data_IF_401232817215
#
_entry.id   IF_401232817215
#
_cell.length_a   1.000
_cell.length_b   1.000
_cell.length_c   1.000
_cell.angle_alpha   90.00
_cell.angle_beta   90.00
_cell.angle_gamma   90.00
#
_symmetry.space_group_name_H-M   'P 1'
#
loop_
_entity.id
_entity.type
_entity.pdbx_description
1 polymer ?
#
# COMPACT_ATOMS: atom_id res chain seq x y z
N UNK A 1 17.82 -22.33 10.93
CA UNK A 1 16.28 -21.50 10.72
C UNK A 1 16.13 -21.45 9.32
N UNK A 2 17.20 -21.22 8.20
CA UNK A 2 17.52 -21.13 6.82
C UNK A 2 16.51 -22.61 6.06
N UNK A 3 16.92 -23.92 6.28
CA UNK A 3 16.28 -24.78 5.74
C UNK A 3 15.05 -25.45 5.87
N UNK A 4 14.23 -24.26 7.28
CA UNK A 4 12.84 -24.42 6.79
C UNK A 4 12.16 -23.39 6.16
N UNK A 5 13.18 -22.11 5.82
CA UNK A 5 12.42 -21.13 5.20
C UNK A 5 12.47 -21.45 3.85
N UNK A 6 13.43 -22.50 3.61
CA UNK A 6 14.15 -22.31 1.98
C UNK A 6 13.11 -23.36 1.62
N UNK A 7 12.93 -24.69 2.18
CA UNK A 7 11.71 -25.25 2.42
C UNK A 7 10.01 -24.90 2.11
N UNK A 8 9.92 -23.73 2.97
CA UNK A 8 8.97 -23.37 2.51
C UNK A 8 8.74 -22.62 1.05
N UNK A 9 9.77 -21.76 0.87
CA UNK A 9 9.68 -20.83 -0.40
C UNK A 9 9.81 -22.17 -1.68
N UNK A 10 10.55 -23.18 -1.72
CA UNK A 10 10.18 -24.28 -2.82
C UNK A 10 8.22 -24.23 -2.69
N UNK A 11 8.40 -24.78 -1.89
CA UNK A 11 6.39 -25.60 -1.66
C UNK A 11 5.87 -24.38 -2.36
N UNK A 12 6.14 -22.54 -2.11
CA UNK A 12 5.28 -22.23 -2.53
C UNK A 12 5.82 -21.72 -4.16
N UNK A 13 6.62 -22.22 -4.70
CA UNK A 13 6.68 -21.88 -6.18
C UNK A 13 6.66 -23.12 -6.83
N UNK A 14 5.88 -24.31 -5.96
CA UNK A 14 5.68 -25.31 -7.23
C UNK A 14 4.53 -25.67 -7.13
N UNK A 15 3.63 -24.89 -6.51
CA UNK A 15 2.41 -24.37 -6.76
C UNK A 15 1.72 -24.14 -8.05
N UNK A 16 0.63 -24.08 -8.36
CA UNK A 16 0.24 -23.46 -9.72
C UNK A 16 0.36 -21.86 -9.39
N UNK A 17 -0.06 -21.18 -8.58
CA UNK A 17 0.34 -19.63 -8.18
C UNK A 17 1.51 -19.74 -8.29
N UNK A 18 2.89 -20.70 -7.87
CA UNK A 18 3.52 -20.24 -8.30
C UNK A 18 4.30 -19.28 -9.52
N UNK A 19 3.55 -19.17 -10.28
CA UNK A 19 3.52 -18.10 -11.82
C UNK A 19 3.18 -16.79 -11.48
N UNK A 20 2.30 -16.84 -10.89
CA UNK A 20 2.08 -15.26 -10.11
C UNK A 20 3.13 -14.86 -9.16
N UNK A 21 3.05 -15.48 -8.09
CA UNK A 21 4.40 -14.76 -7.33
C UNK A 21 4.97 -13.49 -7.45
N UNK A 22 5.94 -13.83 -8.89
CA UNK A 22 6.83 -12.63 -9.55
C UNK A 22 5.67 -11.03 -9.35
N UNK A 23 4.28 -11.01 -9.59
CA UNK A 23 3.26 -10.28 -9.28
C UNK A 23 2.89 -9.81 -8.32
N UNK A 24 3.03 -10.76 -7.80
CA UNK A 24 2.72 -9.77 -6.03
C UNK A 24 3.24 -9.06 -5.22
N UNK A 25 3.11 -7.80 -5.37
CA UNK A 25 3.99 -7.16 -4.21
C UNK A 25 2.95 -5.74 -3.57
N UNK A 26 3.16 -5.20 -2.96
CA UNK A 26 2.73 -3.90 -2.87
C UNK A 26 2.61 -2.66 -4.09
N UNK A 27 3.35 -2.46 -5.28
CA UNK A 27 3.57 -1.61 -6.21
C UNK A 27 2.84 -2.79 -7.47
N UNK A 28 2.35 -3.73 -7.83
CA UNK A 28 1.29 -4.05 -8.56
C UNK A 28 -0.21 -3.92 -8.25
N UNK A 29 -0.49 -4.14 -6.38
CA UNK A 29 -1.86 -3.79 -5.45
C UNK A 29 -1.52 -2.19 -6.12
N UNK A 30 -0.89 -0.88 -6.15
CA UNK A 30 -0.97 0.40 -6.45
C UNK A 30 -1.10 0.67 -7.78
N UNK A 31 -0.96 -0.16 -8.76
CA UNK A 31 -1.44 -0.09 -10.30
C UNK A 31 -2.75 -0.62 -10.54
N UNK A 32 -3.10 -2.17 -9.60
CA UNK A 32 -4.36 -2.42 -9.72
C UNK A 32 -5.25 -1.32 -9.40
N UNK A 33 -4.88 -0.65 -7.72
CA UNK A 33 -6.07 0.28 -7.36
C UNK A 33 -6.70 1.68 -8.55
N UNK A 34 -5.44 2.01 -9.75
CA UNK A 34 -5.73 2.83 -10.48
C UNK A 34 -6.32 2.36 -11.44
N UNK A 35 -6.20 0.94 -11.85
CA UNK A 35 -6.97 0.45 -13.04
C UNK A 35 -8.60 -0.11 -12.12
N UNK A 36 -8.68 -0.19 -11.14
CA UNK A 36 -9.82 -0.61 -10.76
C UNK A 36 -11.00 1.24 -10.69
N UNK A 37 -10.16 1.73 -10.48
CA UNK A 37 -10.47 3.18 -10.06
C UNK A 37 -11.12 3.68 -12.03
N UNK A 38 -10.51 3.37 -12.85
CA UNK A 38 -10.37 3.94 -14.05
C UNK A 38 -11.74 2.77 -14.54
N UNK A 39 -12.16 1.75 -14.05
CA UNK A 39 -13.11 0.59 -14.90
C UNK A 39 -14.13 1.03 -14.18
N UNK A 40 -14.21 1.54 -12.70
CA UNK A 40 -15.58 1.98 -12.07
C UNK A 40 -15.75 3.34 -12.04
N UNK A 41 -14.83 4.29 -12.34
CA UNK A 41 -15.48 5.80 -13.15
C UNK A 41 -14.37 6.06 -14.19
N UNK A 42 -15.16 5.92 -15.08
CA UNK A 42 -14.25 6.21 -16.21
C UNK A 42 -14.11 7.94 -16.46
N UNK A 43 -12.72 8.36 -16.47
CA UNK A 43 -12.16 9.61 -16.95
C UNK A 43 -11.70 10.06 -15.09
N UNK A 44 -12.21 9.23 -14.01
CA UNK A 44 -11.32 10.04 -12.64
C UNK A 44 -9.83 10.54 -12.71
N UNK A 45 -9.79 11.55 -12.56
CA UNK A 45 -8.42 12.43 -12.36
C UNK A 45 -7.76 11.53 -11.33
N UNK A 46 -8.97 12.05 -10.23
CA UNK A 46 -8.14 12.20 -8.83
C UNK A 46 -8.71 10.86 -7.94
N UNK A 47 -7.61 9.87 -7.25
CA UNK A 47 -8.44 8.85 -6.19
C UNK A 47 -8.22 9.29 -5.52
N UNK A 48 -9.00 9.26 -4.01
CA UNK A 48 -9.09 8.94 -2.46
C UNK A 48 -8.31 8.07 -1.96
N UNK A 49 -7.79 7.93 -1.14
CA UNK A 49 -7.28 6.75 -0.51
C UNK A 49 -7.39 6.80 1.37
N UNK A 50 -8.03 5.57 1.36
CA UNK A 50 -7.78 5.32 3.14
C UNK A 50 -7.34 3.83 3.03
N UNK A 51 -6.06 3.98 3.70
CA UNK A 51 -5.38 3.05 4.15
C UNK A 51 -5.41 2.65 5.68
N UNK A 52 -5.71 1.43 6.34
CA UNK A 52 -5.40 1.01 7.78
C UNK A 52 -4.17 -0.25 7.85
N UNK A 53 -3.20 0.09 8.48
CA UNK A 53 -2.32 -0.94 8.73
C UNK A 53 -1.04 -1.16 7.50
N UNK A 54 -1.11 -2.72 6.81
CA UNK A 54 -0.30 -2.65 5.66
C UNK A 54 -1.21 -1.53 4.84
N UNK A 55 -2.32 -1.26 4.65
CA UNK A 55 -2.77 -0.25 3.62
C UNK A 55 -1.71 0.93 3.83
N UNK A 56 -1.21 1.45 5.04
CA UNK A 56 -0.66 2.54 5.01
C UNK A 56 0.54 2.52 3.87
N UNK A 57 0.96 1.44 4.14
CA UNK A 57 2.47 1.40 2.87
C UNK A 57 1.99 1.04 1.96
N UNK A 58 1.07 0.63 1.29
CA UNK A 58 0.22 0.89 0.46
C UNK A 58 0.22 2.52 -0.45
N UNK A 59 -0.75 3.16 0.69
CA UNK A 59 -0.78 4.50 0.46
C UNK A 59 0.10 5.65 0.15
N UNK A 60 1.64 5.08 1.05
CA UNK A 60 2.79 5.36 0.85
C UNK A 60 3.65 5.29 -1.05
N UNK A 61 3.52 3.96 -1.14
CA UNK A 61 3.70 3.36 -2.39
C UNK A 61 3.09 4.22 -3.50
N UNK A 62 1.63 4.42 -3.51
CA UNK A 62 1.05 4.85 -4.18
C UNK A 62 1.06 6.48 -4.70
N UNK A 63 1.49 7.09 -3.51
CA UNK A 63 1.32 8.38 -3.66
C UNK A 63 2.92 8.75 -4.49
N UNK A 64 4.04 7.58 -4.05
CA UNK A 64 5.17 8.01 -4.83
C UNK A 64 4.96 7.70 -6.29
N UNK A 65 4.14 6.51 -6.75
CA UNK A 65 3.91 5.88 -8.13
C UNK A 65 3.56 6.80 -8.78
N UNK A 66 2.05 7.53 -8.41
CA UNK A 66 0.62 8.05 -8.48
C UNK A 66 0.75 10.10 -8.24
N UNK A 67 1.65 10.36 -8.16
CA UNK A 67 1.41 11.64 -7.15
C UNK A 67 0.13 12.40 -7.92
N UNK A 68 -0.10 12.86 -9.49
CA UNK A 68 -0.63 13.11 -10.05
C UNK A 68 -2.54 12.38 -10.37
N UNK A 69 -2.33 11.22 -9.46
CA UNK A 69 -3.50 10.68 -9.64
C UNK A 69 -4.32 10.33 -8.06
N UNK A 70 -3.68 11.17 -6.90
CA UNK A 70 -4.45 11.07 -5.94
C UNK A 70 -4.66 12.67 -5.38
N UNK A 71 -6.19 12.60 -4.75
CA UNK A 71 -6.58 13.69 -4.27
C UNK A 71 -6.19 14.43 -2.64
N UNK A 72 -6.80 13.24 -2.28
CA UNK A 72 -6.26 12.99 -0.37
C UNK A 72 -5.91 11.39 -0.06
N UNK A 73 -5.12 11.51 0.99
CA UNK A 73 -4.59 10.14 1.17
C UNK A 73 -4.68 10.50 2.70
N UNK A 74 -5.62 9.29 3.39
CA UNK A 74 -5.68 9.33 4.89
C UNK A 74 -5.08 7.92 5.38
N UNK A 75 -4.25 7.79 6.46
CA UNK A 75 -3.32 6.92 6.59
C UNK A 75 -3.41 6.33 7.97
N UNK A 76 -4.12 5.48 8.43
CA UNK A 76 -4.40 5.43 9.82
C UNK A 76 -3.10 4.00 10.32
N UNK A 77 -2.43 4.49 11.11
CA UNK A 77 -1.50 3.42 11.59
C UNK A 77 -0.13 4.19 10.70
N UNK A 78 0.43 4.63 10.64
CA UNK A 78 1.62 5.48 9.86
C UNK A 78 2.53 4.78 9.81
N UNK A 79 3.11 3.71 8.49
CA UNK A 79 3.87 3.32 8.97
C UNK A 79 5.48 3.97 8.30
N UNK A 80 6.70 5.15 9.20
CA UNK A 80 7.00 5.55 8.54
C UNK A 80 8.44 5.04 7.59
N UNK A 81 7.91 5.53 5.99
CA UNK A 81 9.12 4.56 5.41
C UNK A 81 10.46 5.29 5.08
N UNK A 82 10.75 6.74 6.32
CA UNK A 82 11.97 7.57 5.96
C UNK A 82 12.73 6.91 6.56
N UNK A 83 12.62 5.95 7.34
CA UNK A 83 14.15 4.83 7.79
C UNK A 83 13.63 4.95 9.27
N UNK A 84 12.72 4.99 9.81
CA UNK A 84 12.12 4.48 11.18
C UNK A 84 11.17 3.70 11.79
N UNK A 85 11.38 2.33 11.60
CA UNK A 85 10.00 1.47 11.60
C UNK A 85 9.67 1.44 13.51
N UNK A 86 9.35 2.78 14.14
CA UNK A 86 9.17 3.08 15.60
C UNK A 86 7.87 3.92 15.61
N UNK A 87 6.95 2.86 16.15
CA UNK A 87 6.18 3.21 17.27
C UNK A 87 4.93 4.39 16.62
N UNK A 88 4.44 4.16 15.67
CA UNK A 88 2.69 4.79 15.13
C UNK A 88 1.66 3.72 15.47
N UNK A 89 1.68 2.78 15.84
CA UNK A 89 0.92 1.31 15.89
C UNK A 89 -0.15 1.96 16.88
N UNK A 90 -0.42 2.86 17.61
CA UNK A 90 -1.17 2.48 18.85
C UNK A 90 -2.37 3.59 18.80
N UNK A 91 -3.09 3.54 17.22
CA UNK A 91 -4.82 4.65 17.79
C UNK A 91 -5.82 4.12 17.17
N UNK A 92 -6.44 3.86 17.86
CA UNK A 92 -7.71 2.84 17.54
C UNK A 92 -8.46 4.09 16.52
N UNK A 93 -9.42 3.72 15.19
CA UNK A 93 -9.65 4.34 14.56
C UNK A 93 -11.06 5.55 16.05
N UNK A 94 -11.21 5.72 16.31
CA UNK A 94 -12.28 6.57 16.92
C UNK A 94 -10.77 7.93 17.60
N UNK A 95 -9.50 7.63 18.16
CA UNK A 95 -9.02 8.43 18.61
C UNK A 95 -7.66 8.93 17.93
N UNK A 96 -7.23 7.88 16.72
CA UNK A 96 -5.67 8.38 15.70
C UNK A 96 -6.92 9.84 15.07
N UNK A 97 -5.49 10.93 15.45
CA UNK A 97 -5.89 12.52 14.62
C UNK A 97 -5.93 12.15 13.40
N UNK A 98 -6.75 11.93 12.69
CA UNK A 98 -6.72 11.38 10.81
C UNK A 98 -5.34 12.77 10.78
N UNK A 99 -4.49 11.60 10.12
CA UNK A 99 -3.97 12.63 9.72
C UNK A 99 -3.59 11.86 8.14
N UNK A 100 -4.62 13.07 7.62
CA UNK A 100 -4.75 13.38 6.03
C UNK A 100 -3.71 13.86 5.53
N UNK A 101 -2.57 13.10 4.99
CA UNK A 101 -2.13 13.66 3.98
C UNK A 101 -2.07 14.17 3.18
N UNK A 102 -1.44 15.50 2.79
CA UNK A 102 -1.78 16.16 2.30
C UNK A 102 -0.73 16.20 1.07
N UNK A 103 -0.93 15.76 0.02
CA UNK A 103 -0.13 14.83 -1.20
C UNK A 103 0.77 16.94 -1.90
N UNK A 104 0.20 17.58 -1.84
CA UNK A 104 0.48 19.25 -2.12
C UNK A 104 1.96 19.44 -0.99
N UNK A 105 1.60 18.71 0.47
CA UNK A 105 3.11 18.85 0.74
C UNK A 105 4.27 18.01 0.81
N UNK A 106 4.26 17.50 -0.21
CA UNK A 106 5.67 16.72 -0.68
C UNK A 106 5.96 16.45 -1.61
N UNK A 107 5.38 18.02 -2.82
CA UNK A 107 5.66 18.50 -3.57
C UNK A 107 6.89 19.89 -3.51
#
# INVERSE_FOLDING_TARGET
>A
MEKKYRGLGKRCAQKDSGKTLAYLGSAAAARDMVALAEYFDPGVQEINYWGISYGSMIGFIFVNMFPDRLAHDLLESGADLSGTYTSAQAANISTAPCTAFDVERVR
#
